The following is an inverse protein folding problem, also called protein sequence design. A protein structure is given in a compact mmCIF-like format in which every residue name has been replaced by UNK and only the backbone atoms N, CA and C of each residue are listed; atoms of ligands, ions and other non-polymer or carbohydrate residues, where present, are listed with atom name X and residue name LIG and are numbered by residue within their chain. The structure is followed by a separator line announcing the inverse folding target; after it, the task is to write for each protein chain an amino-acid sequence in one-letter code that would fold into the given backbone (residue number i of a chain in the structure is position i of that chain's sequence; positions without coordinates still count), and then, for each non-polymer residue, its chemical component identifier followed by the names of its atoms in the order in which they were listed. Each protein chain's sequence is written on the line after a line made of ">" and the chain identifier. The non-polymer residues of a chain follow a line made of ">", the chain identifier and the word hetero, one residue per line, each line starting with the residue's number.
data_IF_709503165632
#
_entry.id   IF_709503165632
#
_cell.length_a   1.000
_cell.length_b   1.000
_cell.length_c   1.000
_cell.angle_alpha   90.00
_cell.angle_beta   90.00
_cell.angle_gamma   90.00
#
_symmetry.space_group_name_H-M   'P 1'
#
loop_
_entity.id
_entity.type
_entity.pdbx_description
1 polymer ?
#
# COMPACT_ATOMS: atom_id res chain seq x y z
N UNK A 1 38.69 -53.58 5.62
CA UNK A 1 37.79 -52.69 5.07
C UNK A 1 37.31 -51.80 5.88
N UNK A 2 37.81 -50.66 6.71
CA UNK A 2 37.38 -49.42 7.01
C UNK A 2 37.74 -48.16 7.08
N UNK A 3 38.02 -47.84 5.78
CA UNK A 3 38.77 -46.68 5.73
C UNK A 3 38.12 -45.79 4.71
N UNK A 4 36.88 -46.60 4.41
CA UNK A 4 35.82 -45.43 2.91
C UNK A 4 34.59 -44.96 3.80
N UNK A 5 33.80 -45.14 5.13
CA UNK A 5 32.91 -44.62 5.90
C UNK A 5 32.91 -43.40 6.46
N UNK A 6 34.47 -42.86 6.29
CA UNK A 6 34.62 -41.44 6.73
C UNK A 6 34.37 -40.15 6.26
N UNK A 7 34.32 -40.48 4.33
CA UNK A 7 34.58 -38.96 3.77
C UNK A 7 32.73 -38.71 3.69
N UNK A 8 31.85 -39.71 4.03
CA UNK A 8 30.16 -39.35 3.44
C UNK A 8 29.71 -38.26 4.28
N UNK A 9 29.75 -38.56 5.86
CA UNK A 9 29.57 -37.28 6.85
C UNK A 9 29.54 -35.81 6.50
N UNK A 10 30.87 -35.70 5.73
CA UNK A 10 31.29 -34.36 6.04
C UNK A 10 30.82 -33.39 4.96
N UNK A 11 30.29 -33.97 3.66
CA UNK A 11 29.52 -33.74 2.36
C UNK A 11 28.01 -33.26 2.89
N UNK A 12 27.56 -33.97 3.67
CA UNK A 12 25.84 -33.36 4.31
C UNK A 12 26.32 -32.11 4.92
N UNK A 13 27.53 -31.60 5.48
CA UNK A 13 27.55 -30.38 6.28
C UNK A 13 27.39 -29.10 5.43
N UNK A 14 28.05 -29.28 4.22
CA UNK A 14 27.65 -28.38 3.00
C UNK A 14 26.47 -28.17 1.98
N UNK A 15 25.81 -29.22 2.47
CA UNK A 15 24.19 -29.44 1.61
C UNK A 15 23.19 -28.60 2.48
N UNK A 16 23.67 -26.93 2.24
CA UNK A 16 22.68 -25.85 2.61
C UNK A 16 22.04 -26.24 3.65
N UNK A 17 21.61 -26.14 4.64
CA UNK A 17 20.96 -24.63 5.36
C UNK A 17 21.43 -23.80 4.68
N UNK A 18 19.77 -23.35 3.59
CA UNK A 18 19.93 -21.95 3.01
C UNK A 18 19.24 -21.27 4.60
N UNK A 19 19.99 -20.83 4.77
CA UNK A 19 19.56 -19.32 5.56
C UNK A 19 18.57 -18.92 4.85
N UNK A 20 17.43 -18.93 5.47
CA UNK A 20 15.86 -18.59 5.26
C UNK A 20 16.40 -17.54 5.63
N UNK A 21 16.83 -16.27 5.33
CA UNK A 21 16.23 -14.82 5.33
C UNK A 21 14.66 -14.63 6.11
N UNK A 22 14.73 -14.45 7.36
CA UNK A 22 13.23 -14.12 8.02
C UNK A 22 12.72 -13.31 6.95
N UNK A 23 11.67 -13.77 6.16
CA UNK A 23 10.77 -13.13 5.69
C UNK A 23 9.90 -12.18 6.43
N UNK A 24 10.34 -11.13 6.34
CA UNK A 24 9.74 -10.52 6.92
C UNK A 24 7.91 -10.68 7.04
N UNK A 25 7.44 -10.80 7.77
CA UNK A 25 5.73 -11.18 7.33
C UNK A 25 5.10 -9.92 6.46
N UNK A 26 4.40 -9.52 5.60
CA UNK A 26 4.13 -8.80 4.74
C UNK A 26 3.29 -7.85 5.78
N UNK A 27 3.93 -6.47 6.52
CA UNK A 27 3.34 -5.33 7.04
C UNK A 27 2.03 -4.93 6.58
N UNK A 28 0.75 -5.38 7.40
CA UNK A 28 -0.22 -5.16 6.79
C UNK A 28 -0.35 -3.64 6.51
N UNK A 29 -0.76 -3.26 5.10
CA UNK A 29 -1.02 -2.04 4.56
C UNK A 29 -2.17 -1.30 4.95
N UNK A 30 -1.81 -0.43 5.74
CA UNK A 30 -2.86 0.25 6.50
C UNK A 30 -3.84 1.11 5.42
N UNK A 31 -5.66 0.17 5.27
CA UNK A 31 -6.17 0.60 4.35
C UNK A 31 -6.29 1.87 3.61
N UNK A 32 -6.52 2.17 2.53
CA UNK A 32 -6.54 3.76 2.10
C UNK A 32 -7.86 4.50 2.76
N UNK A 33 -7.59 5.60 3.36
CA UNK A 33 -8.26 6.55 3.84
C UNK A 33 -8.49 7.99 2.99
N UNK A 34 -9.25 8.88 3.28
CA UNK A 34 -9.52 9.70 2.51
C UNK A 34 -10.65 10.79 3.61
N UNK A 35 -10.10 11.89 3.67
CA UNK A 35 -11.13 12.73 4.36
C UNK A 35 -11.50 13.88 3.59
N UNK A 36 -12.60 14.56 3.78
CA UNK A 36 -12.96 16.17 3.03
C UNK A 36 -13.45 17.04 3.60
N UNK A 37 -13.01 18.39 3.79
CA UNK A 37 -13.42 19.46 4.95
C UNK A 37 -13.61 20.33 4.23
N UNK A 38 -14.13 21.91 4.07
CA UNK A 38 -16.03 21.14 4.89
C UNK A 38 -16.52 20.16 3.63
N UNK A 39 -17.14 19.27 3.91
CA UNK A 39 -18.37 18.46 2.50
C UNK A 39 -19.22 18.89 1.83
N UNK A 40 -19.52 20.47 2.45
CA UNK A 40 -20.58 20.51 1.37
C UNK A 40 -20.65 22.50 2.02
N UNK A 41 -21.00 23.40 1.73
CA UNK A 41 -21.06 24.71 1.65
C UNK A 41 -22.24 25.28 0.79
N UNK A 42 -22.79 26.53 1.50
CA UNK A 42 -23.77 27.26 0.81
C UNK A 42 -23.09 28.28 0.07
N UNK A 43 -23.22 28.30 -1.54
CA UNK A 43 -22.81 29.66 -2.38
C UNK A 43 -23.83 30.87 -2.05
N UNK A 44 -23.56 32.10 -2.38
CA UNK A 44 -24.61 33.02 -2.15
C UNK A 44 -24.92 33.41 -4.12
N UNK A 45 -26.16 34.09 -3.80
CA UNK A 45 -26.23 34.42 -5.17
C UNK A 45 -25.45 35.02 -6.13
N UNK A 46 -24.33 35.94 -5.37
CA UNK A 46 -23.11 36.68 -6.51
C UNK A 46 -21.84 35.97 -6.67
N UNK A 47 -22.17 34.41 -6.76
CA UNK A 47 -21.15 33.38 -6.72
C UNK A 47 -19.86 33.96 -5.76
N UNK A 48 -18.66 32.93 -5.81
CA UNK A 48 -17.59 33.06 -5.03
C UNK A 48 -16.84 32.07 -5.40
N UNK A 49 -16.04 31.69 -4.44
CA UNK A 49 -14.58 30.33 -4.16
C UNK A 49 -15.10 29.86 -3.30
N UNK A 50 -15.06 28.47 -3.40
CA UNK A 50 -15.25 27.82 -2.10
C UNK A 50 -13.73 26.80 -1.39
N UNK A 51 -13.00 26.85 -0.80
CA UNK A 51 -12.16 26.10 -0.77
C UNK A 51 -12.16 25.12 0.56
N UNK A 52 -11.95 23.60 -0.32
CA UNK A 52 -11.73 22.51 0.52
C UNK A 52 -10.93 21.63 0.88
N UNK A 53 -10.29 20.97 1.68
CA UNK A 53 -9.34 20.73 2.27
C UNK A 53 -9.40 19.00 1.79
N UNK A 54 -8.50 18.33 1.26
CA UNK A 54 -8.47 17.01 0.64
C UNK A 54 -7.17 15.98 1.72
N UNK A 55 -7.51 15.12 2.63
CA UNK A 55 -6.33 14.43 2.84
C UNK A 55 -6.23 13.28 2.70
N UNK A 56 -5.70 11.98 2.00
CA UNK A 56 -5.43 10.72 1.46
C UNK A 56 -4.42 10.49 1.93
N UNK A 57 -4.52 9.11 2.52
CA UNK A 57 -2.82 8.14 2.37
C UNK A 57 -2.86 7.46 1.06
N UNK A 58 -3.66 7.55 0.07
CA UNK A 58 -3.50 7.04 -1.28
C UNK A 58 -3.77 7.91 -2.30
N UNK A 59 -3.95 7.20 -3.43
CA UNK A 59 -4.25 8.31 -4.97
C UNK A 59 -5.14 8.16 -4.81
N UNK A 60 -5.57 9.61 -4.87
CA UNK A 60 -6.69 10.35 -5.59
C UNK A 60 -7.33 10.59 -6.94
N UNK A 61 -8.82 10.87 -7.18
CA UNK A 61 -9.04 11.65 -8.12
C UNK A 61 -10.19 12.21 -8.08
N UNK A 62 -10.72 13.66 -8.62
CA UNK A 62 -11.49 14.46 -8.42
C UNK A 62 -12.96 14.47 -9.73
N UNK A 63 -13.81 13.48 -9.87
CA UNK A 63 -14.82 13.68 -10.62
C UNK A 63 -16.07 14.58 -10.33
N UNK A 64 -16.92 14.38 -11.09
CA UNK A 64 -18.01 15.22 -11.04
C UNK A 64 -19.52 13.55 -11.01
N UNK A 65 -20.44 14.09 -9.74
CA UNK A 65 -21.08 13.15 -9.89
C UNK A 65 -21.74 12.11 -10.46
N UNK A 66 -21.76 10.53 -11.17
CA UNK A 66 -22.39 10.51 -12.06
C UNK A 66 -21.68 10.58 -13.29
N UNK A 67 -20.62 11.63 -13.84
CA UNK A 67 -19.94 12.03 -15.23
C UNK A 67 -20.50 13.68 -15.63
N UNK A 68 -21.68 14.14 -14.60
CA UNK A 68 -22.32 15.08 -15.17
C UNK A 68 -21.44 16.40 -15.66
N UNK A 69 -21.60 16.65 -16.66
CA UNK A 69 -20.88 18.62 -16.95
C UNK A 69 -22.39 18.92 -16.68
N UNK A 70 -21.98 20.34 -16.08
CA UNK A 70 -22.99 21.38 -15.72
C UNK A 70 -22.19 22.95 -16.31
N UNK A 71 -23.21 23.21 -17.47
CA UNK A 71 -23.23 24.42 -18.01
C UNK A 71 -23.92 25.08 -16.97
N UNK A 72 -22.89 26.02 -16.33
CA UNK A 72 -23.45 27.25 -15.84
C UNK A 72 -22.68 28.31 -16.24
#
# INVERSE_FOLDING_TARGET
>A
MEKILLFAAAMLAFAGCKEVDPVEPPVPQEPDEISVSPKSGIAGGEGGKVTTTVTSNGEWTLATAGGATYDW
#
